data_IF_738148394585
#
_entry.id   IF_738148394585
#
_cell.length_a   1.000
_cell.length_b   1.000
_cell.length_c   1.000
_cell.angle_alpha   90.00
_cell.angle_beta   90.00
_cell.angle_gamma   90.00
#
_symmetry.space_group_name_H-M   'P 1'
#
loop_
_entity.id
_entity.type
_entity.pdbx_description
1 polymer ?
#
# COMPACT_ATOMS: atom_id res chain seq x y z
N UNK A 1 -19.59 -14.66 0.39
CA UNK A 1 -18.29 -14.86 1.12
C UNK A 1 -18.98 -13.70 2.37
N UNK A 2 -18.79 -13.31 3.64
CA UNK A 2 -19.47 -12.50 4.80
C UNK A 2 -18.58 -11.30 3.73
N UNK A 3 -18.95 -10.28 4.30
CA UNK A 3 -17.61 -9.10 4.12
C UNK A 3 -16.82 -8.55 5.01
N UNK A 4 -15.91 -8.20 4.44
CA UNK A 4 -14.73 -8.56 5.50
C UNK A 4 -14.38 -7.75 6.83
N UNK A 5 -15.65 -6.60 7.15
CA UNK A 5 -16.30 -6.03 7.97
C UNK A 5 -17.01 -6.83 9.33
N UNK A 6 -17.50 -7.85 8.34
CA UNK A 6 -18.01 -8.97 9.82
C UNK A 6 -17.39 -9.92 10.20
N UNK A 7 -16.20 -9.85 9.82
CA UNK A 7 -15.22 -10.68 10.46
C UNK A 7 -14.39 -10.18 11.32
N UNK A 8 -14.05 -11.63 12.29
CA UNK A 8 -12.90 -10.97 13.27
C UNK A 8 -11.61 -11.48 12.77
N UNK A 9 -11.22 -10.67 11.99
CA UNK A 9 -10.02 -10.73 11.56
C UNK A 9 -9.29 -9.50 11.59
N UNK A 10 -9.72 -8.27 12.39
CA UNK A 10 -9.17 -7.09 12.64
C UNK A 10 -8.87 -7.14 14.42
N UNK A 11 -7.35 -6.98 14.86
CA UNK A 11 -6.40 -6.59 13.95
C UNK A 11 -5.82 -7.08 13.15
N UNK A 12 -5.05 -6.94 11.97
CA UNK A 12 -4.27 -7.67 10.99
C UNK A 12 -3.37 -6.84 10.51
N UNK A 13 -2.00 -7.92 10.50
CA UNK A 13 -0.74 -7.08 10.58
C UNK A 13 -0.79 -7.23 9.11
N UNK A 14 0.36 -6.66 8.50
CA UNK A 14 0.85 -6.71 7.42
C UNK A 14 2.25 -5.70 6.81
N UNK A 15 2.72 -5.51 5.82
CA UNK A 15 3.95 -4.91 6.01
C UNK A 15 4.99 -4.77 4.26
N UNK A 16 5.80 -4.62 4.60
CA UNK A 16 6.47 -4.78 2.95
C UNK A 16 7.20 -6.40 3.09
N UNK A 17 7.31 -7.03 1.87
CA UNK A 17 7.83 -7.98 1.57
C UNK A 17 9.16 -8.51 1.76
N UNK A 18 10.40 -8.03 2.23
CA UNK A 18 10.97 -8.19 2.82
C UNK A 18 11.42 -8.14 4.53
N UNK A 19 9.75 -7.65 5.30
CA UNK A 19 10.00 -7.58 6.60
C UNK A 19 10.12 -6.25 7.32
N UNK A 20 11.11 -5.64 6.67
CA UNK A 20 11.57 -4.35 7.52
C UNK A 20 10.44 -3.22 8.03
N UNK A 21 9.41 -3.61 7.30
CA UNK A 21 8.44 -2.86 7.43
C UNK A 21 7.19 -3.60 7.60
N UNK A 22 6.97 -3.16 9.19
CA UNK A 22 5.47 -4.44 9.72
C UNK A 22 4.76 -3.03 10.24
N UNK A 23 3.55 -3.36 10.09
CA UNK A 23 2.56 -2.65 10.71
C UNK A 23 1.56 -3.50 11.00
N UNK A 24 0.20 -2.94 12.08
CA UNK A 24 -0.93 -3.44 12.33
C UNK A 24 -2.21 -2.59 12.07
N UNK A 25 -3.42 -3.02 11.42
CA UNK A 25 -4.53 -1.93 10.80
C UNK A 25 -5.64 -2.48 11.79
N UNK A 26 -6.06 -1.73 12.61
CA UNK A 26 -6.60 -1.93 14.44
C UNK A 26 -8.19 -2.33 13.81
N UNK A 27 -8.55 -1.44 12.84
CA UNK A 27 -10.14 -1.58 12.45
C UNK A 27 -9.93 -1.84 10.95
N UNK A 28 -11.54 -2.31 10.70
CA UNK A 28 -11.63 -2.42 9.33
C UNK A 28 -11.71 -1.16 8.49
N UNK A 29 -11.30 -1.33 7.29
CA UNK A 29 -11.29 -0.13 6.47
C UNK A 29 -12.23 0.14 5.75
N UNK A 30 -12.87 1.94 5.90
CA UNK A 30 -13.69 2.34 5.73
C UNK A 30 -14.29 2.60 4.39
N UNK A 31 -13.53 1.91 3.37
CA UNK A 31 -14.00 1.39 1.91
C UNK A 31 -12.46 0.76 1.37
N UNK A 32 -13.05 -0.05 0.83
CA UNK A 32 -11.62 -0.79 -0.43
C UNK A 32 -12.17 -0.35 -1.96
N UNK A 33 -11.17 0.35 -2.37
CA UNK A 33 -10.97 0.93 -3.70
C UNK A 33 -10.17 -0.14 -5.03
N UNK A 34 -10.74 -1.11 -5.54
CA UNK A 34 -10.20 -1.26 -7.11
C UNK A 34 -9.90 -0.10 -7.90
N UNK A 35 -8.87 0.74 -8.04
CA UNK A 35 -8.37 1.17 -8.53
C UNK A 35 -7.77 1.04 -9.98
N UNK A 36 -8.68 1.65 -11.13
CA UNK A 36 -7.73 1.12 -12.46
C UNK A 36 -7.09 2.12 -13.26
N UNK A 37 -6.70 3.42 -12.39
CA UNK A 37 -6.12 4.25 -13.22
C UNK A 37 -4.57 4.15 -13.63
N UNK A 38 -4.13 4.89 -14.49
CA UNK A 38 -2.80 4.29 -15.04
C UNK A 38 -1.68 5.18 -13.83
N UNK A 39 -2.01 5.58 -13.08
CA UNK A 39 -0.97 5.74 -12.01
C UNK A 39 -0.70 4.67 -11.39
N UNK A 40 -2.04 4.05 -10.76
CA UNK A 40 -2.09 2.74 -9.97
C UNK A 40 -1.50 1.56 -10.24
N UNK A 41 -1.81 1.81 -11.90
CA UNK A 41 -0.63 0.58 -12.81
C UNK A 41 0.77 1.03 -12.61
N UNK A 42 1.19 1.86 -12.96
CA UNK A 42 2.40 2.08 -12.58
C UNK A 42 3.10 2.15 -11.48
N UNK A 43 2.67 2.70 -10.55
CA UNK A 43 3.20 2.64 -9.31
C UNK A 43 3.05 1.07 -8.50
N UNK A 44 2.38 0.35 -8.76
CA UNK A 44 2.52 -1.04 -8.60
C UNK A 44 2.75 -2.35 -9.87
N UNK A 45 3.17 -1.53 -10.83
CA UNK A 45 3.34 -3.04 -11.87
C UNK A 45 2.15 -3.79 -12.09
N UNK A 46 0.92 -3.46 -11.66
CA UNK A 46 -0.59 -4.28 -12.14
C UNK A 46 -1.20 -4.20 -12.63
N UNK A 47 -2.07 -4.42 -13.13
CA UNK A 47 -3.42 -4.19 -13.87
C UNK A 47 -4.69 -3.18 -13.11
N UNK A 48 -4.04 -3.15 -11.43
CA UNK A 48 -4.79 -2.22 -10.99
C UNK A 48 -4.43 -2.41 -9.48
N UNK A 49 -5.04 -0.93 -8.60
CA UNK A 49 -4.39 -1.16 -7.33
C UNK A 49 -5.72 -1.28 -6.10
N UNK A 50 -5.48 -2.34 -5.33
CA UNK A 50 -6.48 -2.20 -4.20
C UNK A 50 -5.84 -1.11 -3.13
N UNK A 51 -6.66 -0.41 -2.83
CA UNK A 51 -6.85 0.50 -1.77
C UNK A 51 -7.52 0.60 -0.45
N UNK A 52 -7.09 -0.06 0.51
CA UNK A 52 -8.18 0.45 1.48
C UNK A 52 -7.63 1.35 2.55
N UNK A 53 -9.02 2.09 2.52
CA UNK A 53 -8.67 3.45 2.86
C UNK A 53 -9.54 3.33 4.23
N UNK A 54 -8.56 3.32 5.70
CA UNK A 54 -8.38 3.63 6.96
C UNK A 54 -8.34 5.22 7.22
N UNK A 55 -8.69 5.40 8.23
CA UNK A 55 -8.09 6.46 9.17
C UNK A 55 -6.90 6.51 9.54
N UNK A 56 -5.69 7.19 9.50
CA UNK A 56 -4.24 7.19 9.55
C UNK A 56 -4.06 6.88 11.31
N UNK A 57 -5.08 7.12 12.04
CA UNK A 57 -4.78 6.39 13.31
C UNK A 57 -5.12 5.72 13.70
N UNK A 58 -5.28 4.13 12.80
CA UNK A 58 -5.87 2.72 12.62
C UNK A 58 -4.85 2.27 12.29
N UNK A 59 -3.56 2.65 11.52
CA UNK A 59 -2.37 2.38 11.07
C UNK A 59 -1.10 2.02 12.31
N UNK A 60 -0.72 1.43 13.03
CA UNK A 60 0.03 1.29 14.05
C UNK A 60 1.89 0.61 13.21
N UNK A 61 2.77 1.10 13.39
CA UNK A 61 4.30 0.42 12.81
C UNK A 61 4.15 -0.67 14.17
N UNK A 62 4.51 -1.82 13.30
CA UNK A 62 5.70 -2.49 14.34
C UNK A 62 6.93 -2.70 14.16
N UNK A 63 7.48 -3.09 15.17
CA UNK A 63 9.23 -3.77 14.83
C UNK A 63 9.54 -4.44 13.23
N UNK A 64 10.42 -4.75 12.79
CA UNK A 64 10.46 -5.14 11.80
C UNK A 64 10.62 -6.46 12.23
N UNK A 65 10.34 -7.57 11.30
CA UNK A 65 9.93 -8.72 11.54
C UNK A 65 10.91 -10.32 10.33
N UNK A 66 10.57 -11.09 10.49
CA UNK A 66 10.64 -12.14 9.40
C UNK A 66 10.18 -12.08 8.27
N UNK A 67 10.71 -11.61 7.11
CA UNK A 67 9.81 -12.24 5.79
C UNK A 67 9.23 -13.15 5.73
N UNK A 68 7.45 -12.83 5.48
CA UNK A 68 6.67 -13.57 5.77
C UNK A 68 5.88 -14.04 3.97
N UNK A 69 5.50 -15.24 3.52
CA UNK A 69 4.77 -15.45 2.23
C UNK A 69 3.41 -14.97 2.96
N UNK A 70 2.51 -13.87 2.52
CA UNK A 70 1.35 -13.93 2.62
C UNK A 70 0.39 -15.00 2.38
N UNK A 71 -0.61 -15.37 3.12
CA UNK A 71 -1.44 -15.97 3.57
C UNK A 71 -2.31 -16.07 1.98
N UNK A 72 -2.47 -17.08 1.72
CA UNK A 72 -3.63 -17.23 0.12
C UNK A 72 -5.14 -17.80 0.67
N UNK A 73 -5.70 -18.10 0.18
CA UNK A 73 -7.65 -18.96 0.30
C UNK A 73 -6.79 -20.46 0.64
N UNK A 74 -6.50 -20.87 -0.10
CA UNK A 74 -5.69 -22.42 -0.21
C UNK A 74 -4.79 -22.78 0.95
N UNK A 75 -4.15 -21.49 1.51
CA UNK A 75 -2.67 -21.68 2.30
C UNK A 75 -2.91 -20.87 3.24
N UNK A 76 -4.22 -20.90 4.48
CA UNK A 76 -4.36 -19.52 5.23
C UNK A 76 -2.94 -18.87 6.22
N UNK A 77 -2.06 -19.91 6.24
CA UNK A 77 -0.89 -19.70 6.84
C UNK A 77 0.46 -18.98 5.98
N UNK A 78 0.83 -17.60 6.43
CA UNK A 78 1.66 -17.83 5.69
C UNK A 78 3.19 -17.91 6.01
N UNK A 79 4.13 -18.93 5.29
CA UNK A 79 5.01 -19.33 5.22
C UNK A 79 6.25 -18.38 5.73
N UNK A 80 7.35 -18.68 6.41
CA UNK A 80 8.13 -17.90 7.01
C UNK A 80 9.64 -17.88 5.48
N UNK A 81 9.79 -16.76 5.12
CA UNK A 81 10.68 -16.74 3.71
C UNK A 81 11.58 -16.48 4.10
N UNK A 82 12.76 -17.90 4.22
CA UNK A 82 14.42 -17.15 4.44
C UNK A 82 14.90 -16.93 3.20
N UNK A 83 16.09 -16.37 3.00
CA UNK A 83 16.64 -15.37 2.18
C UNK A 83 17.59 -16.47 1.77
N UNK A 84 17.74 -16.96 0.51
CA UNK A 84 19.13 -18.11 -0.19
C UNK A 84 20.42 -17.07 0.00
N UNK A 85 21.38 -16.96 0.90
CA UNK A 85 22.65 -15.72 0.38
C UNK A 85 23.10 -16.21 -0.66
N UNK A 86 23.22 -17.33 -0.88
CA UNK A 86 24.02 -17.97 -2.71
C UNK A 86 23.30 -17.15 -3.67
N UNK A 87 21.73 -17.36 -3.83
CA UNK A 87 21.28 -16.76 -4.87
C UNK A 87 21.22 -15.34 -4.35
N UNK A 88 21.27 -14.90 -3.21
CA UNK A 88 20.95 -13.31 -3.65
C UNK A 88 22.80 -12.97 -4.44
N UNK A 89 23.95 -13.55 -3.67
CA UNK A 89 25.44 -13.09 -4.18
C UNK A 89 25.10 -13.40 -5.91
N UNK A 90 24.55 -14.69 -6.29
CA UNK A 90 24.54 -15.09 -7.64
C UNK A 90 24.06 -13.82 -8.71
N UNK A 91 23.14 -13.65 -8.24
CA UNK A 91 22.30 -11.83 -8.65
C UNK A 91 22.78 -10.88 -8.38
N UNK A 92 24.24 -10.37 -7.52
CA UNK A 92 24.38 -9.60 -7.57
C UNK A 92 23.74 -8.51 -6.43
N UNK A 93 23.41 -8.88 -5.56
CA UNK A 93 22.16 -8.55 -4.41
C UNK A 93 22.95 -8.87 -3.11
N UNK A 94 23.32 -8.05 -2.40
CA UNK A 94 23.11 -8.35 -1.01
C UNK A 94 21.88 -8.26 -0.33
N UNK A 95 22.08 -8.93 0.90
CA UNK A 95 21.00 -9.22 1.42
C UNK A 95 20.01 -7.48 1.68
N UNK A 96 20.87 -6.26 1.68
CA UNK A 96 20.67 -5.12 2.15
C UNK A 96 20.26 -4.49 0.70
N UNK A 97 19.01 -4.33 0.35
CA UNK A 97 18.36 -3.91 -0.86
C UNK A 97 18.60 -2.16 -0.81
N UNK A 98 19.46 -2.27 -2.03
CA UNK A 98 20.44 -1.04 -2.77
C UNK A 98 20.94 -0.87 -3.54
N UNK A 99 20.57 0.30 -4.36
CA UNK A 99 20.98 0.46 -5.64
C UNK A 99 21.42 -0.18 -6.37
N UNK A 100 21.21 -1.41 -7.65
CA UNK A 100 21.89 -1.96 -8.35
C UNK A 100 22.64 -1.25 -9.80
N UNK A 101 23.87 -1.29 -9.12
CA UNK A 101 25.01 -0.56 -10.21
C UNK A 101 24.47 -1.55 -11.20
N UNK A 102 24.37 -1.53 -12.62
CA UNK A 102 24.68 -2.35 -13.74
C UNK A 102 26.10 -2.25 -14.04
N UNK A 103 26.81 -3.47 -14.13
CA UNK A 103 28.02 -3.38 -14.11
C UNK A 103 27.99 -3.26 -16.33
N UNK A 104 28.13 -2.19 -16.60
CA UNK A 104 29.00 -2.53 -17.64
C UNK A 104 30.04 -3.30 -18.37
N UNK A 105 30.25 -3.70 -19.02
CA UNK A 105 31.17 -5.19 -19.30
C UNK A 105 32.77 -5.35 -18.97
N UNK A 106 33.41 -3.96 -18.03
CA UNK A 106 35.08 -4.19 -17.72
C UNK A 106 34.73 -3.85 -16.46
N UNK A 107 33.95 -4.03 -15.16
CA UNK A 107 34.19 -4.48 -13.73
C UNK A 107 34.73 -4.94 -13.10
N UNK A 108 36.17 -5.19 -12.58
CA UNK A 108 36.66 -6.30 -12.34
C UNK A 108 36.23 -6.35 -10.62
N UNK A 109 35.82 -7.61 -10.30
CA UNK A 109 34.86 -8.48 -8.99
C UNK A 109 36.16 -7.40 -7.80
N UNK A 110 35.52 -6.60 -7.39
CA UNK A 110 35.57 -5.69 -5.97
C UNK A 110 35.07 -6.39 -4.99
N UNK A 111 36.08 -6.80 -3.98
CA UNK A 111 36.29 -7.59 -2.62
C UNK A 111 35.07 -6.80 -2.13
N UNK A 112 33.65 -7.51 -2.06
CA UNK A 112 32.74 -7.21 -0.91
C UNK A 112 33.44 -6.71 0.08
N UNK A 113 32.59 -5.46 0.48
CA UNK A 113 33.12 -4.93 1.61
C UNK A 113 32.07 -5.82 2.91
N UNK A 114 32.38 -6.04 3.87
CA UNK A 114 32.35 -7.10 5.24
C UNK A 114 30.76 -6.72 4.96
N UNK A 115 29.71 -7.91 4.89
CA UNK A 115 28.30 -7.77 5.27
C UNK A 115 28.56 -8.37 6.76
N UNK A 116 28.36 -7.07 7.87
CA UNK A 116 27.58 -7.02 8.78
C UNK A 116 27.44 -5.60 9.02
N UNK A 117 27.09 -4.70 8.49
CA UNK A 117 26.52 -3.66 8.89
C UNK A 117 25.17 -4.13 9.11
N UNK A 118 24.82 -4.37 11.00
CA UNK A 118 23.82 -4.21 11.68
C UNK A 118 22.77 -3.48 11.15
N UNK A 119 22.07 -3.42 9.93
CA UNK A 119 21.12 -2.46 10.11
C UNK A 119 20.67 -2.63 11.98
N UNK A 120 20.16 -1.16 12.21
CA UNK A 120 19.43 -0.61 13.18
C UNK A 120 18.06 -1.83 12.97
N UNK A 121 17.82 -2.63 13.69
CA UNK A 121 16.25 -3.06 13.93
C UNK A 121 15.59 -2.79 14.54
N UNK A 122 16.05 -1.67 15.47
CA UNK A 122 15.29 -1.03 16.37
C UNK A 122 14.38 -0.32 15.45
N UNK A 123 14.15 0.32 14.29
CA UNK A 123 12.76 1.54 14.05
C UNK A 123 12.91 0.99 12.53
N UNK A 124 11.61 0.72 12.45
CA UNK A 124 11.03 0.30 10.84
C UNK A 124 10.88 2.21 10.05
N UNK A 125 11.64 2.10 9.62
CA UNK A 125 11.79 3.29 8.69
C UNK A 125 10.99 3.41 7.62
N UNK A 126 10.16 3.98 6.81
CA UNK A 126 9.32 4.37 5.86
C UNK A 126 9.52 5.58 5.16
N UNK A 127 9.85 5.80 3.83
CA UNK A 127 10.47 7.00 3.28
C UNK A 127 9.20 7.09 2.27
N UNK A 128 8.88 8.63 2.23
CA UNK A 128 7.60 9.57 2.02
C UNK A 128 8.33 9.84 0.34
N UNK A 129 8.04 9.83 -0.88
CA UNK A 129 7.59 10.36 -1.85
C UNK A 129 6.85 10.97 -2.33
N UNK A 130 6.59 12.03 -3.17
CA UNK A 130 5.89 12.64 -3.41
C UNK A 130 5.46 12.55 -4.91
N UNK A 131 4.36 12.24 -5.42
CA UNK A 131 4.34 11.81 -7.10
C UNK A 131 3.27 12.16 -7.64
N UNK A 132 3.55 12.95 -8.71
CA UNK A 132 2.21 13.33 -9.70
C UNK A 132 1.27 12.78 -10.05
N UNK A 133 -0.27 13.23 -10.13
CA UNK A 133 -1.36 12.63 -10.26
C UNK A 133 -2.22 13.52 -11.20
N UNK A 134 -3.31 12.58 -12.00
CA UNK A 134 -3.88 13.55 -12.63
C UNK A 134 -4.44 15.02 -12.38
N UNK A 135 -4.65 14.85 -10.97
CA UNK A 135 -5.10 16.16 -10.41
C UNK A 135 -3.93 17.19 -10.58
N UNK A 136 -2.90 16.97 -10.45
CA UNK A 136 -1.68 17.99 -10.50
C UNK A 136 -1.22 18.61 -8.81
N UNK A 137 -2.16 18.20 -8.12
CA UNK A 137 -1.72 18.31 -6.88
C UNK A 137 -1.05 17.03 -6.37
N UNK A 138 -1.06 15.98 -6.64
CA UNK A 138 -0.20 15.03 -6.31
C UNK A 138 -0.35 13.87 -5.61
N UNK A 139 0.47 12.93 -5.03
CA UNK A 139 -0.28 12.30 -4.05
C UNK A 139 1.34 11.81 -3.24
N UNK A 140 1.23 12.04 -1.53
CA UNK A 140 2.53 11.37 -1.43
C UNK A 140 2.76 9.29 -0.91
N UNK A 141 3.38 8.92 -1.45
CA UNK A 141 3.62 7.49 -1.44
C UNK A 141 4.54 7.03 0.05
N UNK A 142 3.92 6.25 1.10
CA UNK A 142 5.28 5.13 2.27
C UNK A 142 5.46 4.37 1.31
N UNK A 143 6.86 4.49 0.98
CA UNK A 143 7.61 3.10 0.40
C UNK A 143 8.58 2.66 1.89
N UNK A 144 8.48 1.42 1.69
CA UNK A 144 10.27 0.47 2.56
C UNK A 144 11.49 1.42 2.04
N UNK A 145 12.31 2.01 2.50
CA UNK A 145 13.71 2.10 2.87
C UNK A 145 14.69 0.97 2.42
N UNK A 146 14.11 -0.34 2.70
CA UNK A 146 14.91 -1.22 2.17
C UNK A 146 14.60 -2.20 0.54
N UNK A 147 13.31 -2.53 0.93
CA UNK A 147 12.87 -2.82 -0.95
C UNK A 147 12.04 -2.06 -1.46
N UNK A 148 11.81 -0.40 -1.13
CA UNK A 148 11.58 0.17 -2.14
C UNK A 148 9.83 -0.34 -2.46
N UNK A 149 9.47 -1.29 -1.83
CA UNK A 149 7.41 -1.89 -1.91
C UNK A 149 6.68 -0.80 -1.16
N UNK A 150 6.10 -0.02 -2.29
CA UNK A 150 4.98 0.71 -1.74
C UNK A 150 3.75 0.04 -1.18
N UNK A 151 3.61 0.88 0.13
CA UNK A 151 2.53 0.66 1.25
C UNK A 151 1.71 1.15 1.62
N UNK A 152 1.49 2.71 1.37
CA UNK A 152 0.17 3.54 1.22
C UNK A 152 0.27 4.33 0.75
N UNK A 153 -0.85 5.50 0.66
CA UNK A 153 -0.37 6.37 0.13
C UNK A 153 -1.28 7.75 0.83
N UNK A 154 -1.15 9.17 0.48
CA UNK A 154 -2.02 10.16 1.20
C UNK A 154 -2.11 11.09 -0.20
N UNK A 155 -3.38 10.92 -0.07
CA UNK A 155 -3.82 11.83 -1.30
C UNK A 155 -4.15 13.32 -1.25
N UNK A 156 -3.79 14.30 -1.82
CA UNK A 156 -4.13 15.82 -1.84
C UNK A 156 -5.57 15.91 -1.33
N UNK A 157 -6.47 15.02 -1.55
CA UNK A 157 -7.92 15.48 -1.44
C UNK A 157 -8.15 15.36 0.12
N UNK A 158 -7.57 14.38 1.07
CA UNK A 158 -7.62 13.44 2.40
C UNK A 158 -6.78 14.13 2.98
N UNK A 159 -5.44 13.95 2.80
CA UNK A 159 -4.43 14.82 3.37
C UNK A 159 -4.01 13.48 4.28
N UNK A 160 -3.04 14.00 5.05
CA UNK A 160 -2.29 13.04 6.24
C UNK A 160 -3.56 12.16 7.11
N UNK A 161 -4.75 12.77 6.95
CA UNK A 161 -5.57 12.07 7.95
C UNK A 161 -6.28 10.55 7.62
N UNK A 162 -6.50 10.44 6.69
CA UNK A 162 -6.54 9.48 5.34
C UNK A 162 -5.63 8.52 5.42
N UNK A 163 -5.52 7.32 5.35
CA UNK A 163 -4.38 6.17 4.62
C UNK A 163 -4.61 5.51 3.80
N UNK A 164 -4.37 5.48 2.35
CA UNK A 164 -4.36 4.44 1.56
C UNK A 164 -3.85 3.63 0.96
N UNK A 165 -3.99 2.36 1.97
CA UNK A 165 -3.19 1.17 2.39
C UNK A 165 -3.19 -0.11 1.36
N UNK A 166 -1.97 -0.30 0.81
CA UNK A 166 -2.33 -1.27 -0.19
C UNK A 166 -2.37 -2.54 0.22
N UNK A 167 -4.18 -2.94 -0.05
CA UNK A 167 -4.37 -4.05 0.53
C UNK A 167 -3.20 -5.03 0.80
N UNK A 168 -2.61 -5.10 -0.58
CA UNK A 168 -2.29 -6.88 -1.03
C UNK A 168 -0.90 -6.78 -0.02
N UNK A 169 -0.63 -5.76 0.44
CA UNK A 169 0.52 -5.97 1.64
C UNK A 169 0.19 -6.42 3.45
N UNK A 170 -1.20 -6.88 3.24
CA UNK A 170 -1.54 -7.48 4.48
C UNK A 170 -1.30 -9.29 4.15
N UNK A 171 -1.12 -9.52 5.56
CA UNK A 171 -1.22 -10.84 5.95
C UNK A 171 -2.11 -11.83 5.04
N UNK A 172 -3.17 -10.85 5.92
CA UNK A 172 -4.70 -11.87 5.09
C UNK A 172 -5.02 -11.28 4.01
N UNK A 173 -4.60 -10.75 2.53
CA UNK A 173 -4.55 -9.66 1.65
C UNK A 173 -6.12 -10.33 1.07
N UNK A 174 -6.30 -11.63 1.20
CA UNK A 174 -7.29 -12.37 0.38
C UNK A 174 -8.64 -12.10 0.41
N UNK A 175 -8.75 -11.99 2.66
CA UNK A 175 -10.01 -11.70 2.95
C UNK A 175 -10.28 -10.33 2.51
N UNK A 176 -9.59 -9.71 1.98
CA UNK A 176 -10.31 -7.66 1.97
C UNK A 176 -10.71 -8.11 0.34
N UNK A 177 -11.80 -8.28 -0.26
CA UNK A 177 -12.25 -7.75 -1.52
C UNK A 177 -12.60 -6.36 -1.44
N UNK A 178 -12.36 -5.76 -2.66
CA UNK A 178 -12.85 -4.38 -3.16
C UNK A 178 -14.67 -4.34 -2.91
N UNK A 179 -15.06 -2.96 -2.32
CA UNK A 179 -16.39 -2.39 -2.86
C UNK A 179 -16.80 -1.19 -3.74
N UNK A 180 -15.84 -0.98 -4.57
CA UNK A 180 -16.40 -0.58 -5.23
C UNK A 180 -15.04 -0.34 -6.82
N UNK A 181 -15.22 -0.29 -7.99
CA UNK A 181 -14.45 -0.16 -9.00
C UNK A 181 -14.30 1.49 -9.62
N UNK A 182 -13.02 2.00 -9.56
CA UNK A 182 -13.10 3.66 -9.93
C UNK A 182 -11.86 3.75 -10.83
N UNK A 183 -12.09 4.58 -12.15
CA UNK A 183 -11.26 4.89 -13.36
C UNK A 183 -11.07 3.52 -14.40
N UNK A 184 -12.53 3.21 -14.18
CA UNK A 184 -13.13 1.93 -14.94
C UNK A 184 -12.39 1.99 -16.88
N UNK A 185 -12.53 3.52 -16.86
CA UNK A 185 -11.81 4.12 -18.43
C UNK A 185 -10.54 3.44 -18.97
N UNK A 186 -10.11 3.39 -17.65
CA UNK A 186 -7.86 3.38 -18.20
C UNK A 186 -7.95 1.46 -17.53
N UNK A 187 -9.49 0.80 -17.07
CA UNK A 187 -9.05 -0.95 -16.99
C UNK A 187 -8.50 -1.22 -18.35
N UNK A 188 -7.63 -2.06 -17.92
CA UNK A 188 -6.96 -3.48 -19.00
C UNK A 188 -7.74 -4.01 -19.71
N UNK A 189 -7.47 -4.46 -21.06
CA UNK A 189 -8.95 -5.18 -21.71
C UNK A 189 -9.11 -6.82 -21.39
N UNK A 190 -8.22 -7.61 -20.77
CA UNK A 190 -8.34 -8.99 -20.60
C UNK A 190 -9.08 -9.22 -18.97
N UNK A 191 -8.76 -7.86 -18.13
CA UNK A 191 -10.04 -7.63 -16.80
C UNK A 191 -11.79 -7.67 -16.61
N UNK A 192 -11.83 -8.79 -16.32
CA UNK A 192 -13.35 -8.88 -16.63
C UNK A 192 -13.62 -8.50 -14.94
N UNK A 193 -15.02 -7.61 -15.10
CA UNK A 193 -15.20 -6.88 -13.49
C UNK A 193 -16.43 -7.58 -13.51
N UNK A 194 -16.76 -8.67 -12.69
CA UNK A 194 -17.76 -9.46 -12.40
C UNK A 194 -17.95 -10.09 -10.94
N UNK A 195 -18.14 -8.89 -10.19
CA UNK A 195 -18.08 -9.14 -8.89
C UNK A 195 -19.05 -8.26 -8.23
N UNK A 196 -19.90 -7.86 -9.34
CA UNK A 196 -21.59 -7.02 -8.61
C UNK A 196 -21.48 -6.09 -8.07
N UNK A 197 -19.96 -5.08 -7.77
CA UNK A 197 -19.71 -4.26 -7.24
C UNK A 197 -20.06 -2.69 -8.38
N UNK A 198 -20.05 -1.90 -7.53
CA UNK A 198 -20.35 -0.44 -8.56
C UNK A 198 -18.96 -0.11 -9.41
N UNK A 199 -19.27 0.15 -10.12
CA UNK A 199 -17.98 0.04 -11.43
C UNK A 199 -18.19 2.18 -11.51
N UNK A 200 -17.24 2.91 -11.81
CA UNK A 200 -16.74 4.09 -12.23
C UNK A 200 -15.86 4.15 -12.77
N UNK A 201 -16.18 4.94 -14.31
CA UNK A 201 -15.37 5.59 -15.30
C UNK A 201 -14.05 6.43 -14.62
N UNK A 202 -14.72 6.99 -13.79
CA UNK A 202 -13.54 8.23 -12.43
C UNK A 202 -13.70 7.79 -11.57
N UNK A 203 -13.22 8.96 -10.48
CA UNK A 203 -13.83 8.89 -9.39
C UNK A 203 -15.34 9.23 -9.03
N UNK A 204 -15.51 8.57 -8.08
CA UNK A 204 -17.48 8.50 -8.06
C UNK A 204 -17.19 10.23 -7.02
N UNK A 205 -18.80 11.28 -7.17
CA UNK A 205 -18.56 12.06 -6.46
C UNK A 205 -19.79 11.94 -5.40
N UNK A 206 -20.12 10.88 -4.97
CA UNK A 206 -20.91 10.62 -4.28
C UNK A 206 -20.63 8.95 -3.37
N UNK A 207 -20.84 9.23 -1.90
CA UNK A 207 -20.86 7.67 -1.35
C UNK A 207 -22.01 7.16 -1.01
N UNK A 208 -22.93 7.83 -0.72
CA UNK A 208 -24.15 7.43 0.00
C UNK A 208 -24.86 6.11 -0.97
N UNK A 209 -24.58 5.76 -2.13
CA UNK A 209 -25.28 4.65 -2.35
C UNK A 209 -24.57 3.41 -2.54
N UNK A 210 -23.14 3.04 -2.00
CA UNK A 210 -22.24 2.10 -1.40
C UNK A 210 -21.68 2.27 -0.80
N UNK A 211 -21.76 3.24 0.12
CA UNK A 211 -20.88 3.22 1.63
C UNK A 211 -21.45 2.69 2.52
N UNK A 212 -21.14 1.31 3.57
CA UNK A 212 -21.38 0.92 4.74
C UNK A 212 -22.22 1.76 5.96
N UNK A 213 -22.90 1.71 6.42
CA UNK A 213 -23.79 2.45 7.41
C UNK A 213 -22.62 2.18 8.76
N UNK A 214 -21.87 1.31 8.88
CA UNK A 214 -21.09 1.40 10.06
C UNK A 214 -19.81 2.21 9.98
N UNK A 215 -19.38 2.52 8.50
CA UNK A 215 -18.48 3.84 8.26
C UNK A 215 -18.60 5.13 8.50
N UNK A 216 -20.27 5.75 8.31
CA UNK A 216 -21.05 6.67 8.39
C UNK A 216 -20.36 7.88 8.99
N UNK A 217 -20.46 7.50 10.24
CA UNK A 217 -20.01 8.65 11.77
C UNK A 217 -18.49 8.31 11.70
N UNK A 218 -17.64 7.59 10.70
CA UNK A 218 -16.65 7.52 10.72
C UNK A 218 -15.94 8.26 9.35
N UNK A 219 -16.63 8.33 8.82
CA UNK A 219 -16.32 9.38 7.52
C UNK A 219 -16.63 10.73 7.95
N UNK A 220 -17.83 11.04 8.73
CA UNK A 220 -18.26 12.12 9.27
C UNK A 220 -17.29 13.13 10.13
N UNK A 221 -16.69 12.39 11.28
CA UNK A 221 -15.31 13.01 11.68
C UNK A 221 -14.33 13.02 11.32
N UNK A 222 -13.93 12.20 10.23
CA UNK A 222 -12.61 12.98 9.14
C UNK A 222 -12.85 14.07 8.26
N UNK A 223 -13.94 14.25 7.58
CA UNK A 223 -14.46 15.07 7.03
C UNK A 223 -14.14 16.67 7.89
N UNK A 224 -14.26 16.57 8.80
CA UNK A 224 -14.07 18.15 10.04
C UNK A 224 -12.43 18.06 9.96
N UNK A 225 -11.41 17.25 10.04
CA UNK A 225 -9.90 17.35 9.81
C UNK A 225 -9.54 17.38 8.51
N UNK A 226 -10.24 16.95 7.27
CA UNK A 226 -9.69 16.99 6.21
C UNK A 226 -10.91 18.35 5.51
N UNK A 227 -11.35 19.12 5.82
CA UNK A 227 -12.09 20.28 5.67
C UNK A 227 -10.55 21.64 6.37
N UNK A 228 -10.43 21.41 7.40
CA UNK A 228 -9.35 22.21 7.59
C UNK A 228 -8.14 22.03 6.77
N UNK A 229 -7.52 20.93 6.39
CA UNK A 229 -6.35 20.31 5.79
C UNK A 229 -6.62 21.18 3.99
N UNK A 230 -7.63 21.02 4.40
CA UNK A 230 -7.85 21.29 2.39
C UNK A 230 -8.11 22.97 2.24
N UNK A 231 -8.48 23.67 3.32
CA UNK A 231 -8.24 24.78 3.65
C UNK A 231 -6.73 25.26 3.78
N UNK A 232 -6.34 24.81 4.43
CA UNK A 232 -4.63 24.92 4.26
C UNK A 232 -4.04 25.11 3.21
N UNK A 233 -4.12 23.60 2.77
CA UNK A 233 -3.93 23.57 0.68
C UNK A 233 -3.88 24.47 0.12
N UNK A 234 -4.92 24.94 -0.25
CA UNK A 234 -5.81 25.64 -1.14
C UNK A 234 -4.95 26.62 -0.58
N UNK A 235 -4.59 27.37 0.53
CA UNK A 235 -4.11 28.98 0.92
C UNK A 235 -2.51 28.53 0.25
N UNK A 236 -2.24 27.57 0.56
CA UNK A 236 -0.28 27.71 0.06
C UNK A 236 -0.51 27.34 -1.61
N UNK A 237 -1.63 26.84 -1.98
CA UNK A 237 -1.79 26.62 -3.57
C UNK A 237 -1.79 27.78 -4.07
N UNK A 238 -2.14 28.96 -3.29
CA UNK A 238 -2.37 30.03 -4.15
C UNK A 238 -4.05 30.12 -4.77
N UNK A 239 -5.01 29.36 -3.91
CA UNK A 239 -6.11 29.47 -5.18
C UNK A 239 -7.62 29.09 -3.44
#
# INVERSE_FOLDING_TARGET
MPHYSEKSIFPMQGGCPCGYVRYQVNQAPLLVHCCHCTSCQRELGTAFAINAIIESDQLELLPPAQPTIPGTKGAPGGALAGFNATFARLTFSDTTCGPVVLKTENAEPQATANANANRDMETSTVELVTLPTESSVGMTVAQCSACHSGLWAHYADAGPHTTYLRAGTLDAAHEINPDVHIFTRSKRGFISLADGKPQFESYYKERAGFIRDDCKARYAALEEKTGTYMAELRAALGK
#
